data_IF_360768736736
#
_entry.id   IF_360768736736
#
_cell.length_a   1.000
_cell.length_b   1.000
_cell.length_c   1.000
_cell.angle_alpha   90.00
_cell.angle_beta   90.00
_cell.angle_gamma   90.00
#
_symmetry.space_group_name_H-M   'P 1'
#
loop_
_entity.id
_entity.type
_entity.pdbx_description
1 polymer ?
2 non-polymer ?
3 non-polymer ?
4 water ?
#
# COMPACT_ATOMS: atom_id res chain seq x y z
N UNK A 12 20.44 -5.14 19.25
CA UNK A 12 18.95 -5.15 19.15
C UNK A 12 18.32 -3.79 19.46
N UNK A 14 14.68 -2.03 20.54
CA UNK A 14 13.34 -2.11 21.11
C UNK A 14 12.55 -0.91 20.61
N UNK A 15 11.44 -1.20 19.92
CA UNK A 15 10.59 -0.18 19.31
C UNK A 15 9.12 -0.40 19.68
N UNK A 16 8.34 0.64 19.46
CA UNK A 16 6.90 0.55 19.59
C UNK A 16 6.28 -0.11 18.37
N UNK A 17 5.28 -0.95 18.59
CA UNK A 17 4.34 -1.39 17.55
C UNK A 17 2.95 -1.15 18.12
N UNK A 18 2.03 -0.70 17.28
CA UNK A 18 0.66 -0.44 17.72
C UNK A 18 -0.28 -1.46 17.05
N UNK A 19 -1.05 -2.16 17.87
CA UNK A 19 -2.02 -3.13 17.41
C UNK A 19 -3.42 -2.53 17.58
N UNK A 20 -4.19 -2.53 16.50
CA UNK A 20 -5.56 -2.00 16.53
C UNK A 20 -6.51 -3.13 16.89
N UNK A 21 -7.59 -2.80 17.60
CA UNK A 21 -8.57 -3.81 17.96
C UNK A 21 -9.38 -4.32 16.79
N UNK A 22 -9.61 -3.46 15.81
CA UNK A 22 -10.40 -3.81 14.63
C UNK A 22 -9.62 -3.46 13.40
N UNK A 23 -9.86 -4.17 12.29
CA UNK A 23 -9.26 -3.79 11.05
C UNK A 23 -10.05 -2.61 10.44
N UNK A 24 -9.47 -1.99 9.42
CA UNK A 24 -10.25 -1.15 8.56
C UNK A 24 -10.12 0.34 8.81
N UNK A 25 -11.06 1.05 8.20
CA UNK A 25 -10.98 2.47 7.94
C UNK A 25 -10.90 3.37 9.18
N UNK A 26 -11.41 2.89 10.32
CA UNK A 26 -11.36 3.71 11.55
C UNK A 26 -9.94 4.03 11.98
N UNK A 27 -8.99 3.23 11.53
CA UNK A 27 -7.59 3.35 11.95
C UNK A 27 -6.75 4.29 11.11
N UNK A 28 -7.37 4.98 10.16
CA UNK A 28 -6.61 5.67 9.12
C UNK A 28 -5.70 6.74 9.67
N UNK A 29 -6.26 7.64 10.49
CA UNK A 29 -5.49 8.75 10.94
C UNK A 29 -4.34 8.32 11.83
N UNK A 30 -4.58 7.35 12.72
CA UNK A 30 -3.53 6.87 13.60
C UNK A 30 -2.46 6.13 12.85
N UNK A 31 -2.85 5.33 11.86
CA UNK A 31 -1.87 4.64 11.00
C UNK A 31 -0.93 5.68 10.32
N UNK A 32 -1.51 6.71 9.72
CA UNK A 32 -0.69 7.73 9.05
C UNK A 32 0.21 8.45 10.04
N UNK A 33 -0.31 8.76 11.22
CA UNK A 33 0.50 9.44 12.23
C UNK A 33 1.72 8.61 12.61
N UNK A 34 1.48 7.34 12.85
CA UNK A 34 2.55 6.42 13.26
C UNK A 34 3.53 6.18 12.11
N UNK A 35 3.00 6.11 10.90
CA UNK A 35 3.84 5.93 9.70
C UNK A 35 4.81 7.08 9.53
N UNK A 36 4.27 8.29 9.61
CA UNK A 36 5.10 9.49 9.49
C UNK A 36 6.13 9.57 10.64
N UNK A 37 5.68 9.27 11.86
CA UNK A 37 6.56 9.25 13.04
C UNK A 37 7.77 8.36 12.83
N UNK A 38 7.52 7.12 12.41
CA UNK A 38 8.64 6.17 12.17
C UNK A 38 9.53 6.62 11.00
N UNK A 39 8.93 7.08 9.90
CA UNK A 39 9.73 7.54 8.76
C UNK A 39 10.72 8.61 9.21
N UNK A 40 10.23 9.53 10.04
CA UNK A 40 11.08 10.64 10.47
C UNK A 40 12.19 10.15 11.38
N UNK A 41 11.89 9.21 12.27
CA UNK A 41 12.93 8.62 13.12
C UNK A 41 14.05 7.99 12.30
N UNK A 42 13.70 7.37 11.17
CA UNK A 42 14.65 6.63 10.34
C UNK A 42 15.30 7.47 9.24
N UNK A 43 14.82 8.68 9.02
CA UNK A 43 15.33 9.49 7.91
C UNK A 43 14.84 9.01 6.55
N UNK A 44 13.70 8.33 6.55
CA UNK A 44 13.07 7.87 5.34
C UNK A 44 12.41 9.06 4.64
N UNK A 45 12.48 9.10 3.33
CA UNK A 45 11.95 10.19 2.52
C UNK A 45 10.60 9.96 1.86
N UNK A 46 10.25 8.72 1.60
CA UNK A 46 9.05 8.39 0.85
C UNK A 46 8.02 7.65 1.70
N UNK A 47 6.77 8.09 1.55
CA UNK A 47 5.60 7.48 2.17
C UNK A 47 4.73 6.98 1.02
N UNK A 48 4.58 5.67 0.89
CA UNK A 48 3.82 5.04 -0.20
C UNK A 48 2.48 4.64 0.40
N UNK A 49 1.40 5.16 -0.17
CA UNK A 49 0.07 5.03 0.42
C UNK A 49 -0.93 4.52 -0.59
N UNK A 50 -1.69 3.49 -0.23
CA UNK A 50 -2.78 3.00 -1.09
C UNK A 50 -3.96 3.93 -0.97
N UNK A 51 -4.51 4.37 -2.09
CA UNK A 51 -5.75 5.13 -2.03
C UNK A 51 -6.54 4.84 -3.31
N UNK A 52 -7.70 4.20 -3.13
CA UNK A 52 -8.56 3.81 -4.23
C UNK A 52 -9.32 4.98 -4.82
N UNK A 53 -9.90 5.79 -3.95
CA UNK A 53 -10.75 6.91 -4.35
C UNK A 53 -10.12 8.26 -4.00
N UNK A 54 -9.10 8.26 -3.13
CA UNK A 54 -8.31 9.46 -2.86
C UNK A 54 -8.31 9.95 -1.42
N UNK A 55 -9.19 9.41 -0.56
CA UNK A 55 -9.33 9.91 0.81
C UNK A 55 -8.02 9.77 1.60
N UNK A 56 -7.46 8.57 1.60
CA UNK A 56 -6.26 8.33 2.37
C UNK A 56 -5.08 9.14 1.84
N UNK A 57 -5.02 9.29 0.52
CA UNK A 57 -4.00 10.10 -0.11
C UNK A 57 -4.04 11.54 0.35
N UNK A 59 -5.39 12.71 3.12
CA UNK A 59 -5.03 12.76 4.53
C UNK A 59 -3.50 12.62 4.70
N UNK A 60 -2.91 11.72 3.91
CA UNK A 60 -1.46 11.53 3.95
C UNK A 60 -0.73 12.84 3.64
N UNK A 61 -1.18 13.55 2.61
CA UNK A 61 -0.53 14.82 2.25
C UNK A 61 -0.61 15.82 3.39
N UNK A 62 -1.76 15.88 4.04
CA UNK A 62 -1.94 16.79 5.16
C UNK A 62 -0.98 16.47 6.29
N UNK A 64 1.98 14.62 6.15
CA UNK A 64 3.31 14.14 5.71
C UNK A 64 4.49 14.86 6.24
N UNK A 65 4.29 16.11 6.65
CA UNK A 65 5.35 16.90 7.28
C UNK A 65 6.63 16.87 6.46
N UNK A 66 6.54 17.07 5.17
CA UNK A 66 7.73 17.12 4.34
C UNK A 66 8.15 15.82 3.65
N UNK A 67 7.57 14.68 4.01
CA UNK A 67 7.82 13.44 3.27
C UNK A 67 7.21 13.54 1.86
N UNK A 68 7.82 12.84 0.93
CA UNK A 68 7.27 12.71 -0.41
C UNK A 68 6.22 11.61 -0.41
N UNK A 69 5.01 11.91 -0.82
CA UNK A 69 3.92 10.97 -0.79
C UNK A 69 3.77 10.38 -2.21
N UNK A 70 3.80 9.06 -2.27
CA UNK A 70 3.58 8.32 -3.48
C UNK A 70 2.27 7.58 -3.29
N UNK A 71 1.25 7.98 -4.05
CA UNK A 71 -0.07 7.43 -3.94
C UNK A 71 -0.18 6.30 -4.95
N UNK A 72 -0.57 5.12 -4.49
CA UNK A 72 -0.82 4.00 -5.39
C UNK A 72 -2.31 3.73 -5.39
N UNK A 73 -2.90 3.85 -6.57
CA UNK A 73 -4.34 3.67 -6.73
C UNK A 73 -4.66 2.41 -7.51
N UNK A 74 -5.94 2.15 -7.72
CA UNK A 74 -6.38 1.03 -8.52
C UNK A 74 -6.01 1.15 -9.99
N UNK A 75 -5.73 -0.01 -10.59
CA UNK A 75 -5.60 -0.06 -12.02
C UNK A 75 -6.86 0.40 -12.72
N UNK A 76 -6.73 1.07 -13.85
CA UNK A 76 -7.90 1.38 -14.68
C UNK A 76 -8.62 0.07 -15.00
N UNK A 77 -9.94 0.02 -14.82
CA UNK A 77 -10.70 -1.19 -15.04
C UNK A 77 -10.91 -2.09 -13.86
N UNK A 78 -10.44 -1.73 -12.67
CA UNK A 78 -10.59 -2.58 -11.50
C UNK A 78 -12.06 -2.84 -11.24
N UNK A 79 -12.91 -1.83 -11.33
CA UNK A 79 -14.35 -2.03 -11.14
C UNK A 79 -15.09 -2.23 -12.46
N UNK A 80 -14.88 -1.32 -13.41
CA UNK A 80 -15.48 -1.35 -14.73
C UNK A 80 -14.42 -1.02 -15.75
N UNK A 81 -14.38 -1.78 -16.88
CA UNK A 81 -13.33 -1.60 -17.87
C UNK A 81 -13.27 -0.18 -18.36
N UNK A 82 -12.06 0.34 -18.47
CA UNK A 82 -11.85 1.67 -18.95
C UNK A 82 -12.11 2.79 -17.96
N UNK A 83 -12.48 2.47 -16.74
CA UNK A 83 -12.85 3.50 -15.75
C UNK A 83 -11.91 3.48 -14.57
N UNK A 84 -11.74 4.68 -13.99
CA UNK A 84 -10.91 4.87 -12.82
C UNK A 84 -11.77 5.16 -11.60
N UNK A 85 -11.39 4.62 -10.44
CA UNK A 85 -12.10 4.94 -9.20
C UNK A 85 -11.79 6.35 -8.69
N UNK A 87 -11.37 10.07 -9.08
CA UNK A 87 -11.75 10.96 -10.16
C UNK A 87 -10.77 12.05 -10.47
N UNK A 88 -10.84 12.62 -11.67
CA UNK A 88 -9.87 13.57 -12.12
C UNK A 88 -9.69 14.74 -11.15
N UNK A 89 -10.76 15.26 -10.54
CA UNK A 89 -10.64 16.41 -9.67
C UNK A 89 -9.81 16.11 -8.44
N UNK A 90 -9.89 14.91 -7.94
CA UNK A 90 -9.08 14.46 -6.83
C UNK A 90 -7.64 14.26 -7.27
N UNK A 91 -7.41 13.58 -8.36
CA UNK A 91 -6.07 13.37 -8.89
C UNK A 91 -5.36 14.71 -9.12
N UNK A 92 -6.05 15.68 -9.70
CA UNK A 92 -5.48 16.99 -9.95
C UNK A 92 -5.07 17.66 -8.65
N UNK A 93 -5.90 17.60 -7.61
CA UNK A 93 -5.54 18.19 -6.32
C UNK A 93 -4.35 17.49 -5.66
N UNK A 94 -4.32 16.18 -5.72
CA UNK A 94 -3.18 15.45 -5.17
C UNK A 94 -1.88 15.86 -5.87
N UNK A 95 -1.91 15.98 -7.18
CA UNK A 95 -0.72 16.37 -7.93
C UNK A 95 -0.33 17.81 -7.58
N UNK A 96 -1.30 18.69 -7.44
CA UNK A 96 -1.00 20.06 -7.03
C UNK A 96 -0.30 20.17 -5.69
N UNK A 97 -0.65 19.27 -4.79
CA UNK A 97 -0.07 19.24 -3.45
C UNK A 97 1.25 18.46 -3.39
N UNK A 98 1.73 17.98 -4.53
CA UNK A 98 3.06 17.37 -4.68
C UNK A 98 3.10 15.84 -4.62
N UNK A 99 1.95 15.18 -4.67
CA UNK A 99 1.97 13.71 -4.69
C UNK A 99 2.39 13.17 -6.04
N UNK A 100 3.07 12.02 -6.02
CA UNK A 100 3.19 11.21 -7.21
C UNK A 100 2.01 10.23 -7.24
N UNK A 101 1.56 9.88 -8.41
CA UNK A 101 0.45 8.95 -8.57
C UNK A 101 0.93 7.75 -9.37
N UNK A 102 0.78 6.58 -8.78
CA UNK A 102 1.06 5.32 -9.44
C UNK A 102 -0.26 4.65 -9.75
N UNK A 103 -0.48 4.36 -11.02
CA UNK A 103 -1.66 3.65 -11.49
C UNK A 103 -1.17 2.57 -12.48
N UNK A 104 -1.26 1.30 -12.08
CA UNK A 104 -0.79 0.19 -12.92
C UNK A 104 -1.44 -1.08 -12.43
N UNK A 105 -1.21 -2.15 -13.17
CA UNK A 105 -1.73 -3.47 -12.82
C UNK A 105 -1.35 -3.86 -11.38
N UNK A 106 -2.24 -4.52 -10.67
CA UNK A 106 -2.00 -5.01 -9.33
C UNK A 106 -1.13 -6.27 -9.35
N UNK A 107 0.10 -6.14 -8.87
CA UNK A 107 1.12 -7.12 -9.17
C UNK A 107 1.07 -8.36 -8.29
N UNK A 108 0.27 -8.38 -7.23
CA UNK A 108 0.05 -9.59 -6.44
C UNK A 108 -1.16 -10.38 -6.91
N UNK A 109 -1.56 -10.17 -8.16
CA UNK A 109 -2.48 -11.06 -8.85
C UNK A 109 -2.14 -11.11 -10.33
N UNK A 110 -2.09 -9.95 -10.98
CA UNK A 110 -1.72 -9.88 -12.37
C UNK A 110 -2.69 -10.60 -13.30
N UNK A 111 -2.17 -11.02 -14.44
CA UNK A 111 -3.00 -11.63 -15.47
C UNK A 111 -3.64 -12.93 -14.97
N UNK A 112 -3.03 -13.55 -13.98
CA UNK A 112 -3.58 -14.77 -13.40
C UNK A 112 -4.98 -14.55 -12.87
N UNK A 113 -5.31 -13.34 -12.44
CA UNK A 113 -6.68 -13.06 -12.01
C UNK A 113 -7.70 -13.27 -13.12
N UNK A 114 -7.36 -12.94 -14.36
CA UNK A 114 -8.29 -13.22 -15.45
C UNK A 114 -8.51 -14.71 -15.62
N UNK A 115 -7.45 -15.49 -15.45
CA UNK A 115 -7.52 -16.93 -15.63
C UNK A 115 -8.31 -17.52 -14.48
N UNK A 116 -8.00 -17.18 -13.23
CA UNK A 116 -8.72 -17.77 -12.11
C UNK A 116 -10.21 -17.37 -12.14
N UNK A 117 -10.54 -16.14 -12.51
CA UNK A 117 -11.91 -15.69 -12.54
C UNK A 117 -12.70 -16.34 -13.62
N UNK A 118 -12.15 -16.44 -14.83
CA UNK A 118 -12.94 -16.92 -15.96
C UNK A 118 -12.89 -18.45 -16.08
N UNK A 119 -11.71 -19.02 -15.86
CA UNK A 119 -11.49 -20.43 -16.14
C UNK A 119 -11.37 -21.30 -14.92
N UNK A 120 -10.94 -20.70 -13.79
CA UNK A 120 -10.82 -21.37 -12.52
C UNK A 120 -9.39 -21.75 -12.17
N UNK A 121 -9.13 -21.71 -10.87
CA UNK A 121 -7.86 -22.10 -10.27
C UNK A 121 -6.97 -20.94 -10.02
N UNK A 122 -6.50 -20.78 -8.80
CA UNK A 122 -5.58 -19.70 -8.52
C UNK A 122 -4.14 -20.09 -8.71
N UNK A 123 -3.35 -19.07 -8.99
CA UNK A 123 -1.92 -19.14 -9.23
C UNK A 123 -1.10 -19.11 -7.94
N UNK A 124 0.20 -19.31 -8.09
CA UNK A 124 1.13 -19.11 -6.99
C UNK A 124 1.11 -17.68 -6.46
N UNK A 125 1.05 -16.70 -7.36
CA UNK A 125 1.00 -15.29 -6.94
C UNK A 125 -0.24 -15.03 -6.09
N UNK A 126 -1.39 -15.49 -6.55
CA UNK A 126 -2.63 -15.29 -5.80
C UNK A 126 -2.61 -16.04 -4.47
N UNK A 127 -1.95 -17.17 -4.39
CA UNK A 127 -1.81 -17.87 -3.15
C UNK A 127 -0.94 -17.10 -2.14
N UNK A 128 0.16 -16.52 -2.60
CA UNK A 128 0.97 -15.64 -1.76
C UNK A 128 0.10 -14.52 -1.25
N UNK A 129 -0.66 -13.87 -2.15
CA UNK A 129 -1.51 -12.75 -1.71
C UNK A 129 -2.46 -13.17 -0.62
N UNK A 130 -3.08 -14.35 -0.77
CA UNK A 130 -4.07 -14.73 0.20
C UNK A 130 -3.44 -15.08 1.54
N UNK A 131 -2.25 -15.68 1.55
CA UNK A 131 -1.55 -15.96 2.79
C UNK A 131 -1.14 -14.69 3.52
N UNK A 132 -0.74 -13.66 2.79
CA UNK A 132 -0.47 -12.38 3.44
C UNK A 132 -1.74 -11.81 4.03
N UNK A 133 -2.84 -11.83 3.27
CA UNK A 133 -4.13 -11.36 3.78
C UNK A 133 -4.55 -12.08 5.04
N UNK A 134 -4.40 -13.40 5.07
CA UNK A 134 -4.93 -14.18 6.19
C UNK A 134 -4.01 -14.06 7.43
N UNK A 135 -2.71 -14.14 7.22
CA UNK A 135 -1.79 -14.14 8.36
C UNK A 135 -1.63 -12.77 8.94
N UNK A 136 -1.54 -11.75 8.09
CA UNK A 136 -1.16 -10.40 8.54
C UNK A 136 -2.21 -9.34 8.26
N UNK A 137 -3.30 -9.71 7.58
CA UNK A 137 -4.35 -8.78 7.20
C UNK A 137 -4.19 -8.21 5.82
N UNK A 138 -5.32 -7.80 5.27
CA UNK A 138 -5.33 -7.20 3.94
C UNK A 138 -4.41 -5.98 3.86
N UNK A 139 -4.38 -5.17 4.89
CA UNK A 139 -3.54 -3.97 4.85
C UNK A 139 -2.07 -4.28 4.67
N UNK A 140 -1.57 -5.35 5.28
CA UNK A 140 -0.18 -5.75 5.05
C UNK A 140 0.06 -6.23 3.64
N UNK A 141 -0.83 -7.07 3.14
CA UNK A 141 -0.76 -7.51 1.76
C UNK A 141 -0.65 -6.31 0.83
N UNK A 142 -1.49 -5.31 1.06
CA UNK A 142 -1.47 -4.11 0.23
C UNK A 142 -0.17 -3.35 0.37
N UNK A 143 0.34 -3.24 1.59
CA UNK A 143 1.63 -2.58 1.76
C UNK A 143 2.70 -3.18 0.87
N UNK A 144 2.77 -4.50 0.83
CA UNK A 144 3.74 -5.18 -0.01
C UNK A 144 3.44 -4.90 -1.50
N UNK A 145 2.19 -5.11 -1.89
CA UNK A 145 1.81 -5.00 -3.29
C UNK A 145 2.11 -3.62 -3.85
N UNK A 146 1.72 -2.57 -3.11
CA UNK A 146 1.90 -1.24 -3.63
C UNK A 146 3.36 -0.82 -3.71
N UNK A 147 4.19 -1.40 -2.86
CA UNK A 147 5.62 -1.11 -2.88
C UNK A 147 6.25 -1.68 -4.14
N UNK A 148 5.92 -2.90 -4.51
CA UNK A 148 6.41 -3.46 -5.78
C UNK A 148 5.91 -2.65 -6.96
N UNK A 150 4.96 0.55 -7.02
CA UNK A 150 5.66 1.83 -7.04
C UNK A 150 7.08 1.69 -7.58
N UNK A 151 7.74 0.60 -7.21
CA UNK A 151 9.09 0.37 -7.72
C UNK A 151 9.09 0.13 -9.23
N UNK A 152 8.21 -0.73 -9.72
CA UNK A 152 8.15 -1.07 -11.14
C UNK A 152 7.76 0.12 -12.00
N UNK A 153 6.92 1.00 -11.45
CA UNK A 153 6.49 2.21 -12.13
C UNK A 153 7.53 3.32 -12.05
N UNK A 154 8.62 3.11 -11.34
CA UNK A 154 9.71 4.07 -11.26
C UNK A 154 9.50 5.24 -10.29
N UNK A 155 8.58 5.09 -9.36
CA UNK A 155 8.21 6.16 -8.42
C UNK A 155 9.05 6.21 -7.17
N UNK A 156 9.63 5.11 -6.77
CA UNK A 156 10.50 5.07 -5.58
C UNK A 156 11.82 4.40 -5.92
N UNK A 157 12.90 4.81 -5.24
CA UNK A 157 14.16 4.11 -5.38
C UNK A 157 14.16 2.86 -4.53
N UNK A 158 15.23 2.08 -4.69
CA UNK A 158 15.41 0.88 -3.88
C UNK A 158 16.14 1.33 -2.63
N UNK A 159 15.34 1.91 -1.74
CA UNK A 159 15.77 2.34 -0.41
C UNK A 159 14.59 2.08 0.50
N UNK A 160 14.84 2.03 1.81
CA UNK A 160 13.73 1.83 2.71
C UNK A 160 12.71 2.94 2.56
N UNK A 161 11.46 2.53 2.51
CA UNK A 161 10.31 3.42 2.47
C UNK A 161 9.32 3.01 3.54
N UNK A 162 8.37 3.89 3.87
CA UNK A 162 7.23 3.47 4.69
C UNK A 162 6.04 3.27 3.77
N UNK A 163 5.38 2.11 3.84
CA UNK A 163 4.19 1.81 3.05
C UNK A 163 2.99 1.69 3.99
N UNK A 164 1.85 2.10 3.47
CA UNK A 164 0.58 2.16 4.20
C UNK A 164 -0.53 1.59 3.34
N UNK A 165 -1.32 0.71 3.96
CA UNK A 165 -2.49 0.09 3.30
C UNK A 165 -3.54 -0.25 4.34
N UNK A 166 -4.67 -0.78 3.88
CA UNK A 166 -5.73 -1.07 4.79
C UNK A 166 -6.66 -2.16 4.31
N UNK A 167 -7.71 -2.35 5.11
CA UNK A 167 -8.76 -3.28 4.78
C UNK A 167 -9.91 -2.51 4.13
N UNK A 168 -10.00 -2.68 2.82
CA UNK A 168 -11.09 -2.17 1.94
C UNK A 168 -11.01 -0.67 1.68
N UNK A 169 -11.04 0.14 2.75
CA UNK A 169 -10.96 1.60 2.64
C UNK A 169 -10.07 2.09 3.74
N UNK A 170 -9.51 3.29 3.57
CA UNK A 170 -8.63 3.84 4.57
C UNK A 170 -7.37 3.03 4.74
N UNK A 171 -6.77 3.19 5.91
CA UNK A 171 -5.51 2.55 6.24
C UNK A 171 -5.60 1.91 7.63
N UNK A 172 -4.88 0.80 7.80
CA UNK A 172 -4.79 0.14 9.10
C UNK A 172 -3.43 -0.52 9.35
N UNK A 173 -2.48 -0.41 8.41
CA UNK A 173 -1.21 -1.12 8.53
C UNK A 173 -0.14 -0.25 7.91
N UNK A 174 1.00 -0.15 8.60
CA UNK A 174 2.16 0.58 8.05
C UNK A 174 3.40 -0.24 8.36
N UNK A 175 4.29 -0.30 7.38
CA UNK A 175 5.54 -1.04 7.49
C UNK A 175 6.71 -0.22 6.97
N UNK A 176 7.90 -0.56 7.45
CA UNK A 176 9.14 -0.10 6.81
C UNK A 176 9.56 -1.24 5.88
N UNK A 177 9.76 -0.98 4.61
CA UNK A 177 9.97 -2.01 3.63
C UNK A 177 11.09 -1.62 2.66
N UNK A 178 11.92 -2.59 2.34
CA UNK A 178 12.91 -2.49 1.27
C UNK A 178 12.24 -2.96 -0.02
N UNK A 179 12.03 -2.06 -0.99
CA UNK A 179 11.33 -2.45 -2.24
C UNK A 179 12.10 -3.43 -3.11
N UNK A 180 11.38 -4.01 -4.04
CA UNK A 180 11.98 -4.74 -5.13
C UNK A 180 10.97 -4.70 -6.26
N UNK A 181 11.27 -5.41 -7.36
CA UNK A 181 10.46 -5.40 -8.58
C UNK A 181 9.78 -6.72 -8.84
N UNK A 183 10.43 -8.81 -11.07
CA UNK A 183 11.38 -9.83 -11.47
C UNK A 183 12.36 -10.21 -10.38
N UNK A 184 12.35 -9.53 -9.23
CA UNK A 184 13.20 -9.89 -8.09
C UNK A 184 12.44 -9.74 -6.79
N UNK A 185 11.21 -10.22 -6.78
CA UNK A 185 10.32 -10.02 -5.65
C UNK A 185 10.90 -10.51 -4.33
N UNK A 186 11.66 -11.59 -4.35
CA UNK A 186 12.19 -12.17 -3.12
C UNK A 186 13.31 -11.35 -2.53
N UNK A 187 13.71 -10.26 -3.19
CA UNK A 187 14.63 -9.30 -2.60
C UNK A 187 13.90 -8.24 -1.75
N UNK A 188 12.59 -8.11 -1.89
CA UNK A 188 11.83 -7.19 -1.02
C UNK A 188 11.87 -7.72 0.39
N UNK A 189 11.80 -6.81 1.38
CA UNK A 189 11.92 -7.24 2.78
C UNK A 189 11.16 -6.27 3.68
N UNK A 190 10.37 -6.80 4.59
CA UNK A 190 9.75 -6.02 5.65
C UNK A 190 10.76 -5.85 6.76
N UNK A 191 11.21 -4.62 6.99
CA UNK A 191 12.22 -4.36 8.01
C UNK A 191 11.56 -4.20 9.39
N UNK A 192 10.42 -3.50 9.43
CA UNK A 192 9.69 -3.21 10.67
C UNK A 192 8.19 -3.17 10.38
N UNK A 193 7.37 -3.58 11.35
CA UNK A 193 5.94 -3.38 11.28
C UNK A 193 5.59 -2.30 12.28
N UNK A 194 5.08 -1.19 11.77
CA UNK A 194 4.83 -0.01 12.59
C UNK A 194 3.49 -0.15 13.35
N UNK A 195 2.47 -0.62 12.62
CA UNK A 195 1.17 -0.86 13.20
C UNK A 195 0.40 -1.82 12.32
N UNK A 197 -3.71 -4.27 12.53
CA UNK A 197 -4.78 -4.78 13.40
C UNK A 197 -4.35 -6.05 14.11
N UNK A 198 -4.64 -6.13 15.40
CA UNK A 198 -4.46 -7.39 16.13
C UNK A 198 -5.44 -8.42 15.59
N UNK A 199 -6.64 -7.96 15.26
CA UNK A 199 -7.71 -8.78 14.70
C UNK A 199 -7.93 -8.36 13.26
N UNK A 200 -7.64 -9.24 12.32
CA UNK A 200 -7.72 -8.88 10.91
C UNK A 200 -9.12 -9.00 10.32
N UNK A 201 -9.98 -9.73 11.02
CA UNK A 201 -11.27 -10.15 10.52
C UNK A 201 -12.08 -10.68 11.69
#
# INVERSE_FOLDING_TARGET
XGSDKIHHHHHHXEKKIVYFNKPGRENTEETLRLAVERAKELGIKHLVVASSYGDTAXKALEXAEGLEVVVVTYHTGFVREGENTXPPEVEEELRKRGAKIVRQSHILSGLERSISRKLGGVSRTEAIAEALRSLFGHGLKVCVEITIXAADSGAIPIEEVVAVGGRSRGADTAVVIRPAHXNNFFDAEIKEIICXPRNKR
#
